data_IF_204483881921
#
_entry.id   IF_204483881921
#
_cell.length_a   1.000
_cell.length_b   1.000
_cell.length_c   1.000
_cell.angle_alpha   90.00
_cell.angle_beta   90.00
_cell.angle_gamma   90.00
#
_symmetry.space_group_name_H-M   'P 1'
#
loop_
_entity.id
_entity.type
_entity.pdbx_description
1 polymer ?
#
# COMPACT_ATOMS: atom_id res chain seq x y z
N UNK A 1 70.36 -0.81 5.99
CA UNK A 1 70.62 -2.60 5.37
C UNK A 1 69.07 -2.80 4.82
N UNK A 2 68.97 -2.50 2.99
CA UNK A 2 69.75 -3.05 2.28
C UNK A 2 69.07 -4.46 2.17
N UNK A 3 67.64 -4.83 1.07
CA UNK A 3 67.92 -5.64 -0.32
C UNK A 3 66.71 -6.12 -0.57
N UNK A 4 66.52 -7.01 -1.89
CA UNK A 4 66.57 -6.67 -3.00
C UNK A 4 65.95 -6.61 -4.31
N UNK A 5 66.16 -5.97 -4.99
CA UNK A 5 64.83 -5.80 -6.68
C UNK A 5 64.98 -7.02 -7.05
N UNK A 6 64.16 -7.07 -8.00
CA UNK A 6 64.39 -8.20 -9.31
C UNK A 6 63.21 -7.32 -10.24
N UNK A 7 63.90 -6.86 -11.51
CA UNK A 7 63.20 -6.19 -12.38
C UNK A 7 63.43 -7.49 -13.39
N UNK A 8 62.46 -7.62 -14.16
CA UNK A 8 62.50 -8.12 -15.84
C UNK A 8 61.17 -7.79 -16.34
N UNK A 9 61.47 -6.87 -17.50
CA UNK A 9 61.66 -6.35 -18.05
C UNK A 9 60.67 -6.05 -19.58
N UNK A 10 61.76 -4.47 -19.70
CA UNK A 10 61.44 -4.23 -20.83
C UNK A 10 60.93 -5.08 -21.91
N UNK A 11 60.52 -3.81 -23.53
CA UNK A 11 61.28 -2.96 -24.38
C UNK A 11 60.10 -2.29 -25.15
N UNK A 12 60.15 -0.89 -25.49
CA UNK A 12 59.46 -0.29 -26.68
C UNK A 12 58.40 -0.95 -27.66
N UNK A 13 57.50 -0.10 -28.11
CA UNK A 13 57.83 1.49 -29.02
C UNK A 13 56.40 1.52 -29.16
N UNK A 14 56.22 3.30 -29.74
CA UNK A 14 56.33 4.48 -29.90
C UNK A 14 55.38 5.61 -30.12
N UNK A 15 56.42 6.99 -29.96
CA UNK A 15 55.23 8.09 -29.67
C UNK A 15 55.75 8.58 -31.07
N UNK A 16 54.14 8.81 -31.48
CA UNK A 16 54.10 9.85 -32.69
C UNK A 16 53.33 10.78 -31.97
N UNK A 17 53.72 12.12 -31.69
CA UNK A 17 52.82 13.52 -31.52
C UNK A 17 53.06 14.05 -33.12
N UNK A 18 51.73 14.25 -33.10
CA UNK A 18 51.72 16.06 -34.21
C UNK A 18 50.34 15.84 -34.12
N UNK A 19 49.65 17.47 -34.01
CA UNK A 19 48.62 17.69 -34.72
C UNK A 19 47.78 18.67 -33.42
N UNK A 20 48.54 19.66 -32.73
CA UNK A 20 47.22 20.87 -32.29
C UNK A 20 46.22 21.14 -33.31
N UNK A 21 45.03 21.69 -32.62
CA UNK A 21 44.11 22.59 -32.78
C UNK A 21 43.29 22.50 -31.68
N UNK A 22 43.16 23.91 -31.23
CA UNK A 22 42.59 24.71 -30.12
C UNK A 22 40.92 24.44 -30.44
N UNK A 23 40.09 23.62 -29.49
CA UNK A 23 38.64 23.96 -29.28
C UNK A 23 38.50 23.28 -27.95
N UNK A 24 37.93 23.98 -26.90
CA UNK A 24 37.49 24.52 -26.08
C UNK A 24 35.52 23.75 -26.38
N UNK A 25 35.65 22.60 -26.11
CA UNK A 25 34.00 22.19 -25.41
C UNK A 25 34.42 20.82 -24.27
N UNK A 26 33.89 21.10 -23.19
CA UNK A 26 33.65 20.44 -22.04
C UNK A 26 33.29 18.74 -22.44
N UNK A 27 33.56 17.47 -22.85
CA UNK A 27 32.47 16.46 -23.18
C UNK A 27 31.69 16.21 -22.75
N UNK A 28 30.54 16.50 -23.52
CA UNK A 28 29.16 15.76 -22.96
C UNK A 28 29.34 14.60 -22.22
N UNK A 29 28.73 14.45 -20.99
CA UNK A 29 28.79 13.07 -20.26
C UNK A 29 27.16 12.18 -21.23
N UNK A 30 27.54 11.23 -21.66
CA UNK A 30 26.24 10.39 -22.12
C UNK A 30 25.33 10.70 -21.35
N UNK A 31 24.37 11.02 -21.97
CA UNK A 31 22.81 10.86 -21.54
C UNK A 31 22.35 10.06 -21.82
N UNK A 32 22.91 9.15 -20.17
CA UNK A 32 21.84 7.87 -20.11
C UNK A 32 20.23 7.84 -20.65
N UNK A 33 20.17 7.09 -21.45
CA UNK A 33 18.73 7.08 -21.64
C UNK A 33 18.01 7.18 -20.42
N UNK A 34 17.28 8.19 -20.11
CA UNK A 34 16.25 7.73 -18.83
C UNK A 34 15.09 6.48 -19.20
N UNK A 35 15.49 5.38 -18.72
CA UNK A 35 14.30 4.44 -19.08
C UNK A 35 13.31 4.76 -18.31
N UNK A 36 12.55 4.85 -18.70
CA UNK A 36 10.78 5.48 -18.37
C UNK A 36 11.00 3.85 -17.54
N UNK A 37 10.76 4.02 -16.35
CA UNK A 37 10.37 3.16 -16.17
C UNK A 37 8.65 2.50 -16.12
N UNK A 38 8.63 1.92 -17.15
CA UNK A 38 7.10 1.50 -17.40
C UNK A 38 6.81 0.79 -16.66
N UNK A 39 6.01 1.12 -15.55
CA UNK A 39 5.20 1.00 -14.58
C UNK A 39 3.69 -0.08 -14.68
N UNK A 40 4.24 -1.53 -14.91
CA UNK A 40 3.36 -2.27 -14.88
C UNK A 40 1.95 -2.00 -14.63
N UNK A 41 0.70 -2.08 -15.07
CA UNK A 41 -0.50 -1.53 -15.06
C UNK A 41 -0.39 -2.31 -13.38
N UNK A 42 -0.89 -1.66 -12.22
CA UNK A 42 -1.77 -1.63 -11.09
C UNK A 42 -2.92 -2.58 -10.96
N UNK A 43 -2.74 -3.52 -11.40
CA UNK A 43 -4.25 -4.60 -11.88
C UNK A 43 -4.78 -5.53 -10.72
N UNK A 44 -4.45 -4.67 -9.35
CA UNK A 44 -4.89 -5.56 -8.49
C UNK A 44 -5.54 -4.20 -7.16
N UNK A 45 -6.31 -3.77 -7.48
CA UNK A 45 -6.95 -3.26 -6.64
C UNK A 45 -8.40 -2.81 -6.88
N UNK A 46 -8.97 -2.51 -5.91
CA UNK A 46 -10.78 -1.90 -6.22
C UNK A 46 -11.13 -0.97 -5.45
N UNK A 47 -11.62 0.21 -5.70
CA UNK A 47 -12.06 1.53 -5.66
C UNK A 47 -13.40 1.04 -5.18
N UNK A 48 -14.13 1.11 -4.01
CA UNK A 48 -15.04 0.80 -3.42
C UNK A 48 -15.82 2.24 -3.10
N UNK A 49 -15.56 2.86 -2.35
CA UNK A 49 -16.51 3.75 -1.72
C UNK A 49 -15.85 5.38 -1.64
N UNK A 50 -16.39 6.50 -1.70
CA UNK A 50 -16.16 7.69 -0.95
C UNK A 50 -17.13 7.69 -0.59
N UNK A 51 -17.11 8.30 0.77
CA UNK A 51 -17.81 8.77 1.75
C UNK A 51 -17.69 10.29 1.39
N UNK A 52 -19.19 11.04 2.02
CA UNK A 52 -18.76 12.38 2.02
C UNK A 52 -18.79 12.89 3.55
N UNK A 53 -17.55 13.55 3.88
CA UNK A 53 -17.62 13.47 5.35
C UNK A 53 -17.90 15.17 6.01
N UNK A 54 -18.43 15.69 4.88
CA UNK A 54 -18.90 17.01 5.01
C UNK A 54 -17.98 18.12 4.65
N UNK A 55 -18.25 19.27 4.33
CA UNK A 55 -17.29 20.41 3.66
C UNK A 55 -16.18 20.10 2.81
N UNK A 56 -16.90 19.35 1.99
CA UNK A 56 -15.57 18.76 0.74
C UNK A 56 -14.99 17.95 1.02
N UNK A 57 -15.01 17.06 2.07
CA UNK A 57 -13.81 16.43 2.64
C UNK A 57 -14.15 14.94 2.55
N UNK A 58 -14.06 13.86 1.71
CA UNK A 58 -13.57 12.66 1.02
C UNK A 58 -13.03 11.73 1.88
N UNK A 59 -13.53 10.37 1.89
CA UNK A 59 -12.69 9.38 2.18
C UNK A 59 -13.04 8.12 1.20
N UNK A 60 -12.15 7.69 0.66
CA UNK A 60 -12.03 6.37 -0.59
C UNK A 60 -11.25 5.40 0.09
N UNK A 61 -11.97 4.22 0.24
CA UNK A 61 -11.90 2.79 0.34
C UNK A 61 -10.97 2.45 -0.89
N UNK A 62 -9.76 1.59 -0.59
CA UNK A 62 -8.68 1.33 -1.72
C UNK A 62 -8.64 -0.05 -0.90
N UNK A 63 -9.25 -1.25 -1.81
CA UNK A 63 -9.02 -2.72 -1.35
C UNK A 63 -7.92 -3.33 -2.31
N UNK A 64 -6.99 -4.15 -1.45
CA UNK A 64 -5.81 -4.64 -1.51
C UNK A 64 -5.64 -5.96 -1.65
N UNK A 65 -5.41 -7.13 -2.63
CA UNK A 65 -4.95 -8.32 -2.19
C UNK A 65 -3.90 -8.77 -2.22
N UNK A 66 -2.77 -8.11 -1.53
CA UNK A 66 -1.61 -8.36 -1.46
C UNK A 66 -0.84 -7.88 -0.66
N UNK A 67 0.10 -7.55 0.16
CA UNK A 67 1.35 -6.88 0.57
C UNK A 67 1.65 -5.75 -0.44
N UNK A 68 1.41 -4.59 -0.29
CA UNK A 68 2.57 -3.27 -0.86
C UNK A 68 3.30 -3.00 -0.04
N UNK A 69 4.39 -2.57 -0.94
CA UNK A 69 5.31 -1.45 -0.47
C UNK A 69 4.74 -0.16 -0.70
N UNK A 70 5.65 0.41 0.24
CA UNK A 70 5.25 1.92 0.39
C UNK A 70 5.40 3.01 -1.04
N UNK A 71 5.84 2.67 -1.84
CA UNK A 71 6.13 3.13 -3.10
C UNK A 71 4.72 2.82 -4.28
N UNK A 72 4.71 1.47 -3.97
CA UNK A 72 3.22 0.78 -4.49
C UNK A 72 1.69 1.75 -3.59
N UNK A 73 2.08 1.97 -2.80
CA UNK A 73 0.36 2.14 -1.78
C UNK A 73 0.92 3.55 -2.64
N UNK A 74 1.99 4.50 -2.54
CA UNK A 74 2.30 6.13 -2.94
C UNK A 74 1.80 6.56 -4.14
N UNK A 75 1.91 5.18 -4.88
CA UNK A 75 1.50 5.34 -6.43
C UNK A 75 -0.19 5.14 -6.47
N UNK A 76 -0.64 4.09 -5.72
CA UNK A 76 -1.89 4.26 -5.86
C UNK A 76 -3.11 5.24 -5.11
N UNK A 77 -2.36 5.82 -4.36
CA UNK A 77 -2.80 6.70 -3.04
C UNK A 77 -2.70 8.04 -4.34
N UNK A 78 -1.58 8.79 -5.02
CA UNK A 78 -1.48 9.57 -5.88
C UNK A 78 -2.56 9.23 -7.20
N UNK A 79 -3.10 8.46 -7.45
CA UNK A 79 -3.95 8.20 -8.76
C UNK A 79 -4.95 8.15 -8.20
N UNK A 80 -5.16 7.74 -6.90
CA UNK A 80 -6.89 8.06 -5.93
C UNK A 80 -7.43 9.81 -6.10
N UNK A 81 -5.87 10.51 -5.64
CA UNK A 81 -5.89 12.06 -5.69
C UNK A 81 -6.51 12.22 -6.61
N UNK A 82 -5.47 11.97 -7.62
CA UNK A 82 -5.89 12.71 -9.21
C UNK A 82 -7.40 12.36 -9.44
N UNK A 83 -7.66 10.98 -9.62
CA UNK A 83 -9.16 10.65 -9.86
C UNK A 83 -10.63 11.69 -9.51
N UNK A 84 -9.83 11.57 -7.83
CA UNK A 84 -11.10 12.05 -7.19
C UNK A 84 -11.04 13.82 -7.48
N UNK A 85 -9.66 14.18 -7.78
CA UNK A 85 -9.94 16.03 -7.60
C UNK A 85 -10.31 16.03 -9.09
N UNK A 86 -10.56 15.14 -10.19
CA UNK A 86 -11.06 15.31 -11.60
C UNK A 86 -12.48 14.64 -11.56
N UNK A 87 -13.13 13.87 -10.27
CA UNK A 87 -14.52 13.58 -9.75
C UNK A 87 -15.02 14.60 -9.25
N UNK A 88 -14.44 15.71 -8.30
CA UNK A 88 -15.29 16.08 -7.37
C UNK A 88 -14.27 17.78 -7.73
N UNK A 89 -15.33 18.72 -7.33
CA UNK A 89 -14.54 20.01 -7.39
C UNK A 89 -14.54 20.34 -5.90
N UNK A 90 -13.39 21.74 -5.91
CA UNK A 90 -13.23 21.91 -4.69
C UNK A 90 -12.89 21.15 -3.46
N UNK A 91 -12.76 20.10 -3.66
CA UNK A 91 -11.60 18.89 -2.62
C UNK A 91 -10.81 19.36 -1.75
N UNK A 92 -11.28 19.48 -0.32
CA UNK A 92 -10.47 20.03 0.79
C UNK A 92 -9.44 19.03 1.84
N UNK A 93 -10.08 17.88 1.72
CA UNK A 93 -9.55 16.95 2.30
C UNK A 93 -9.89 15.60 1.61
N UNK A 94 -8.88 14.83 1.50
CA UNK A 94 -9.18 13.09 1.02
C UNK A 94 -8.53 12.83 1.60
N UNK A 95 -8.78 11.30 2.95
CA UNK A 95 -8.29 10.52 3.24
C UNK A 95 -8.29 8.73 2.34
N UNK A 96 -7.46 7.93 1.89
CA UNK A 96 -7.42 7.53 1.18
C UNK A 96 -6.86 5.95 2.08
N UNK A 97 -8.12 5.27 2.51
CA UNK A 97 -7.64 4.25 3.18
C UNK A 97 -7.50 2.89 2.49
N UNK A 98 -6.56 2.60 2.97
CA UNK A 98 -6.24 0.93 2.32
C UNK A 98 -6.84 -0.21 3.44
N UNK A 99 -7.46 -1.20 2.54
CA UNK A 99 -7.97 -2.79 3.35
C UNK A 99 -8.02 -3.90 2.77
N UNK A 100 -8.01 -5.02 3.45
CA UNK A 100 -7.89 -5.90 2.49
C UNK A 100 -9.45 -7.03 2.26
N UNK A 101 -10.70 -5.82 2.54
CA UNK A 101 -11.78 -6.93 2.75
C UNK A 101 -12.84 -5.19 2.47
N UNK A 102 -14.10 -5.89 1.60
CA UNK A 102 -14.86 -4.89 1.56
C UNK A 102 -16.44 -5.40 1.94
N UNK A 103 -16.26 -6.66 2.88
CA UNK A 103 -17.17 -7.39 3.29
C UNK A 103 -17.65 -6.73 4.95
N UNK A 104 -18.97 -6.47 3.97
CA UNK A 104 -19.96 -5.78 4.70
C UNK A 104 -20.18 -6.79 6.98
N UNK A 105 -20.00 -6.11 7.95
CA UNK A 105 -19.53 -6.30 9.33
C UNK A 105 -18.42 -6.77 9.74
N UNK A 106 -17.47 -6.60 8.45
CA UNK A 106 -15.93 -6.21 9.07
C UNK A 106 -15.34 -5.24 9.37
N UNK A 107 -15.11 -4.78 10.75
CA UNK A 107 -14.36 -3.53 10.95
C UNK A 107 -13.35 -3.35 9.93
N UNK A 108 -13.59 -1.90 9.14
CA UNK A 108 -12.73 -1.54 8.05
C UNK A 108 -10.88 -1.49 8.65
N UNK A 109 -10.29 -3.07 8.38
CA UNK A 109 -8.85 -3.36 8.86
C UNK A 109 -8.40 -2.46 8.48
N UNK A 110 -7.69 -1.18 8.55
CA UNK A 110 -6.93 -0.70 8.21
C UNK A 110 -5.56 -0.84 7.62
N UNK A 111 -4.83 -1.43 7.02
CA UNK A 111 -3.53 -1.58 6.18
C UNK A 111 -2.46 -0.52 6.15
N UNK A 112 -3.26 0.47 6.09
CA UNK A 112 -2.24 2.15 6.15
C UNK A 112 -3.37 3.05 5.91
N UNK A 113 -3.12 4.30 5.62
CA UNK A 113 -3.76 5.12 5.31
C UNK A 113 -3.21 6.33 4.57
N UNK A 114 -3.48 7.40 3.78
CA UNK A 114 -2.77 8.26 3.24
C UNK A 114 -3.91 9.57 3.21
N UNK A 115 -3.60 10.75 3.85
CA UNK A 115 -4.22 12.17 3.61
C UNK A 115 -3.69 12.60 3.23
N UNK A 116 -4.61 13.72 2.27
CA UNK A 116 -4.21 15.07 1.26
C UNK A 116 -4.74 16.05 1.68
N UNK A 117 -4.76 17.21 1.82
CA UNK A 117 -5.00 18.21 1.98
C UNK A 117 -4.02 19.36 2.18
N UNK A 118 -4.21 20.80 2.79
CA UNK A 118 -3.56 21.95 2.57
C UNK A 118 -2.27 21.94 3.25
N UNK A 119 -2.10 20.93 4.60
CA UNK A 119 -1.07 20.63 5.29
C UNK A 119 -0.74 19.33 5.09
N UNK A 120 -1.24 18.80 4.71
CA UNK A 120 -0.83 17.04 4.70
C UNK A 120 -1.66 16.29 5.53
N UNK A 121 -2.71 16.99 6.02
CA UNK A 121 -4.44 16.39 6.73
C UNK A 121 -5.32 16.83 6.13
N UNK A 122 -6.09 15.75 6.11
CA UNK A 122 -7.79 15.81 5.46
C UNK A 122 -8.30 16.38 6.73
N UNK A 123 -8.12 16.41 7.84
CA UNK A 123 -8.30 17.23 9.05
C UNK A 123 -8.59 18.52 8.82
N UNK A 124 -8.31 19.50 8.61
CA UNK A 124 -7.26 20.70 8.18
C UNK A 124 -7.97 21.63 8.37
N UNK A 125 -8.34 22.80 8.65
CA UNK A 125 -8.98 24.16 9.18
C UNK A 125 -9.23 24.61 7.95
N UNK A 126 -10.29 24.51 6.93
CA UNK A 126 -10.91 25.49 6.08
C UNK A 126 -9.99 26.63 5.80
N UNK A 127 -10.45 27.56 6.72
CA UNK A 127 -10.13 28.92 7.20
C UNK A 127 -8.45 29.35 7.47
N UNK A 128 -7.83 28.74 7.15
CA UNK A 128 -6.29 29.06 7.11
C UNK A 128 -5.53 28.51 5.70
N UNK A 129 -6.25 28.56 4.73
CA UNK A 129 -5.76 27.86 3.46
C UNK A 129 -4.77 29.01 2.91
N UNK A 130 -3.54 28.38 3.37
CA UNK A 130 -2.14 29.08 2.75
C UNK A 130 -0.79 28.37 2.89
N UNK A 131 -1.31 26.88 2.81
CA UNK A 131 -0.11 25.97 3.06
C UNK A 131 -0.56 25.30 1.54
N UNK A 132 0.86 24.61 1.39
CA UNK A 132 0.91 23.91 0.25
C UNK A 132 0.53 22.17 0.73
N UNK A 133 -1.01 21.78 -0.10
CA UNK A 133 -1.23 20.71 -0.22
C UNK A 133 -0.33 19.33 0.26
N UNK A 134 -0.22 18.47 0.85
CA UNK A 134 0.87 16.80 0.88
C UNK A 134 0.21 15.84 1.16
N UNK A 135 0.92 14.64 0.78
CA UNK A 135 0.20 13.30 0.71
C UNK A 135 1.03 13.13 2.29
N UNK A 136 0.68 12.50 3.44
CA UNK A 136 1.12 11.56 4.26
C UNK A 136 0.70 10.27 4.44
N UNK A 137 1.50 9.27 4.66
CA UNK A 137 1.04 7.94 5.07
C UNK A 137 0.87 8.13 6.58
N UNK A 138 0.29 7.56 7.28
CA UNK A 138 0.38 6.92 8.35
C UNK A 138 0.67 4.87 8.04
N UNK A 139 1.63 4.92 9.04
CA UNK A 139 1.91 3.66 9.29
C UNK A 139 1.59 2.49 10.13
N UNK A 140 0.73 2.55 10.42
CA UNK A 140 0.14 1.68 11.48
C UNK A 140 0.00 0.61 10.29
N UNK A 141 -0.14 -0.69 10.59
CA UNK A 141 -0.13 -2.27 10.23
C UNK A 141 0.47 -2.26 9.02
N UNK A 142 1.68 -1.60 8.51
CA UNK A 142 2.02 -2.01 7.03
C UNK A 142 3.04 -3.31 7.79
N UNK A 143 3.24 -3.79 8.46
CA UNK A 143 4.09 -5.02 8.95
C UNK A 143 2.91 -6.24 9.39
N UNK A 144 2.17 -6.33 8.68
CA UNK A 144 1.21 -7.72 9.42
C UNK A 144 2.25 -8.69 8.42
N UNK A 145 1.76 -10.13 8.63
CA UNK A 145 2.32 -11.27 8.35
C UNK A 145 1.43 -11.83 7.80
N UNK A 146 1.45 -10.99 6.14
CA UNK A 146 0.00 -11.22 4.90
C UNK A 146 -0.28 -12.83 5.00
N UNK A 147 0.81 -13.96 4.86
CA UNK A 147 0.55 -15.29 4.61
C UNK A 147 -0.60 -15.88 5.36
N UNK A 148 -1.12 -14.86 6.80
CA UNK A 148 -2.19 -14.86 7.59
C UNK A 148 -3.24 -15.05 7.40
N UNK A 149 -3.53 -13.99 6.15
CA UNK A 149 -4.81 -13.07 5.55
C UNK A 149 -6.05 -14.33 5.72
N UNK A 150 -6.66 -13.51 6.26
CA UNK A 150 -8.53 -14.00 6.00
C UNK A 150 -8.64 -14.28 4.66
N UNK A 151 -9.31 -15.29 4.20
CA UNK A 151 -9.79 -15.57 2.69
C UNK A 151 -11.54 -14.62 2.70
N UNK A 152 -12.20 -14.51 2.00
CA UNK A 152 -13.32 -13.95 1.40
C UNK A 152 -14.07 -14.76 2.57
N UNK A 153 -14.04 -16.31 2.17
CA UNK A 153 -15.20 -16.91 3.11
C UNK A 153 -14.74 -17.33 4.36
N UNK A 154 -13.46 -16.96 5.00
CA UNK A 154 -13.32 -17.05 6.37
C UNK A 154 -13.72 -16.07 6.98
N UNK A 155 -13.83 -14.67 6.41
CA UNK A 155 -14.57 -13.79 6.72
C UNK A 155 -15.98 -13.60 6.96
N UNK A 156 -16.54 -13.95 5.57
CA UNK A 156 -18.18 -14.09 5.58
C UNK A 156 -18.53 -15.49 6.87
N UNK A 157 -17.76 -16.50 6.93
CA UNK A 157 -17.98 -17.64 7.78
C UNK A 157 -18.07 -16.90 9.48
N UNK A 158 -16.77 -15.90 9.61
CA UNK A 158 -16.95 -15.15 11.04
C UNK A 158 -17.74 -14.51 11.22
N UNK A 159 -18.42 -13.62 9.62
CA UNK A 159 -19.47 -12.52 10.19
C UNK A 159 -20.93 -13.00 10.57
N UNK A 160 -20.96 -14.56 9.56
CA UNK A 160 -22.35 -15.33 10.14
C UNK A 160 -22.21 -15.52 11.84
N UNK A 161 -20.80 -16.01 11.99
CA UNK A 161 -20.68 -16.68 13.64
C UNK A 161 -21.07 -15.18 14.24
N UNK A 162 -20.50 -14.36 14.62
CA UNK A 162 -20.58 -13.19 15.27
C UNK A 162 -22.00 -12.70 15.27
N UNK A 163 -22.47 -12.91 13.89
CA UNK A 163 -24.31 -12.15 13.94
C UNK A 163 -25.00 -13.10 15.10
N UNK A 164 -24.76 -14.88 14.36
CA UNK A 164 -25.25 -15.42 15.07
C UNK A 164 -25.20 -15.30 16.86
N UNK A 165 -23.78 -15.22 17.55
CA UNK A 165 -23.87 -14.88 18.73
C UNK A 165 -24.40 -14.09 19.23
N UNK A 166 -24.46 -12.91 18.36
CA UNK A 166 -25.64 -11.21 18.82
C UNK A 166 -27.20 -11.58 19.10
N UNK A 167 -27.42 -12.22 18.45
CA UNK A 167 -29.18 -12.85 18.16
C UNK A 167 -29.42 -14.21 19.42
N UNK A 168 -28.12 -14.71 19.59
CA UNK A 168 -28.14 -16.25 20.54
C UNK A 168 -27.01 -16.03 21.58
N UNK A 169 -27.54 -15.07 22.86
CA UNK A 169 -27.06 -14.76 24.15
C UNK A 169 -26.19 -16.23 24.52
N UNK A 170 -25.22 -16.48 25.23
CA UNK A 170 -25.03 -17.75 24.91
C UNK A 170 -24.84 -18.64 24.42
N UNK A 171 -25.04 -18.83 22.90
CA UNK A 171 -25.25 -19.84 22.22
C UNK A 171 -24.11 -20.26 21.89
N UNK A 172 -23.66 -21.43 21.52
CA UNK A 172 -22.15 -22.14 21.21
C UNK A 172 -21.71 -22.30 19.64
N UNK A 173 -20.81 -22.80 19.04
CA UNK A 173 -20.28 -23.51 17.86
C UNK A 173 -21.07 -24.56 17.43
N UNK A 174 -21.35 -25.67 18.13
CA UNK A 174 -21.62 -26.81 17.99
C UNK A 174 -23.31 -26.22 17.18
N UNK A 175 -24.33 -25.58 17.56
CA UNK A 175 -25.39 -24.98 17.97
C UNK A 175 -25.49 -24.22 16.56
N UNK A 176 -24.34 -23.33 16.54
CA UNK A 176 -24.43 -22.41 15.20
C UNK A 176 -24.17 -23.55 13.64
N UNK A 177 -23.16 -24.49 13.81
CA UNK A 177 -23.09 -25.12 12.93
C UNK A 177 -23.88 -26.18 12.63
N UNK A 178 -24.90 -26.12 13.28
CA UNK A 178 -26.18 -26.66 13.06
C UNK A 178 -27.52 -26.14 12.49
N UNK A 179 -27.06 -24.87 11.90
CA UNK A 179 -27.86 -24.09 11.68
C UNK A 179 -27.70 -23.97 9.53
N UNK A 180 -26.60 -24.74 9.36
CA UNK A 180 -26.13 -25.11 7.82
C UNK A 180 -26.62 -26.30 7.29
N UNK A 181 -28.06 -25.85 6.23
CA UNK A 181 -28.43 -26.89 5.67
C UNK A 181 -28.03 -28.18 4.50
N UNK A 182 -26.81 -27.76 4.52
CA UNK A 182 -25.62 -27.88 3.12
C UNK A 182 -24.08 -28.72 3.87
N UNK A 183 -23.57 -28.43 3.27
CA UNK A 183 -21.69 -28.85 3.95
C UNK A 183 -21.97 -28.00 5.23
N UNK A 184 -21.18 -28.96 6.30
CA UNK A 184 -21.30 -28.02 7.73
C UNK A 184 -20.17 -27.92 7.65
N UNK A 185 -19.64 -26.92 8.23
CA UNK A 185 -18.41 -26.87 8.96
C UNK A 185 -18.28 -27.61 9.88
N UNK A 186 -16.66 -27.73 10.65
CA UNK A 186 -17.11 -28.25 11.99
C UNK A 186 -16.62 -27.64 12.90
N UNK A 187 -17.19 -27.71 13.95
CA UNK A 187 -16.50 -26.82 15.25
C UNK A 187 -15.20 -26.40 15.45
N UNK A 188 -14.32 -27.18 14.97
CA UNK A 188 -12.70 -26.54 14.71
C UNK A 188 -12.68 -25.68 13.50
N UNK A 189 -13.18 -25.88 12.78
CA UNK A 189 -13.25 -25.14 11.70
C UNK A 189 -13.54 -23.62 11.95
N UNK A 190 -14.60 -23.70 12.26
CA UNK A 190 -15.16 -22.22 12.94
C UNK A 190 -14.53 -21.46 13.74
N UNK A 191 -13.68 -22.18 14.96
CA UNK A 191 -13.14 -22.00 15.79
C UNK A 191 -11.68 -21.36 14.85
N UNK A 192 -11.09 -22.23 14.42
CA UNK A 192 -9.60 -22.00 13.63
C UNK A 192 -9.92 -20.59 12.50
N UNK A 193 -11.29 -20.40 12.05
CA UNK A 193 -11.84 -19.06 11.27
C UNK A 193 -11.84 -18.12 12.18
N UNK A 194 -12.76 -18.23 13.51
CA UNK A 194 -12.73 -17.01 14.20
C UNK A 194 -10.93 -16.36 14.81
N UNK A 195 -10.58 -17.50 15.58
CA UNK A 195 -9.09 -17.29 15.53
C UNK A 195 -8.48 -16.03 14.53
N UNK A 196 -8.31 -16.59 13.54
CA UNK A 196 -7.88 -16.29 12.27
C UNK A 196 -8.05 -14.92 11.89
N UNK A 197 -9.16 -14.50 11.85
CA UNK A 197 -9.56 -13.52 11.65
C UNK A 197 -9.72 -12.07 13.21
N UNK A 198 -10.23 -13.04 14.04
CA UNK A 198 -9.25 -11.73 15.01
C UNK A 198 -7.84 -11.41 15.05
N UNK A 199 -7.07 -12.30 15.03
CA UNK A 199 -5.68 -12.56 14.95
C UNK A 199 -5.10 -10.82 13.82
N UNK A 200 -6.18 -11.61 12.67
CA UNK A 200 -5.44 -10.57 11.53
C UNK A 200 -6.51 -8.91 11.82
N UNK A 201 -7.60 -9.55 13.07
CA UNK A 201 -8.25 -7.81 13.03
C UNK A 201 -7.41 -6.69 14.39
N UNK A 202 -6.83 -7.75 15.07
CA UNK A 202 -6.47 -6.96 15.89
C UNK A 202 -5.15 -6.97 16.38
N UNK A 203 -4.28 -8.09 16.07
CA UNK A 203 -2.29 -7.92 16.07
C UNK A 203 -1.74 -8.52 14.94
N UNK A 204 -2.64 -7.98 13.95
CA UNK A 204 -1.47 -8.06 12.48
C UNK A 204 -0.72 -6.74 12.67
#
# INVERSE_FOLDING_TARGET
MGKILKISGYIFVGLLLLGSYVGSSSPAKPSTPSQAIVKAPLQEYKFVTTQDLSGNRYSVTVIVKKQLNIEEMDSIAKEVVDKSMAKYKNIYGLYVNFTDTDIAGIPNNLLGSYEYGPDGSASFDKDKINSKKSLKLTKDHLNRDWSKQPTEDDYKIYTLYIEYLVRNPGGDVASFVNQFSGPKPTPGQIDAIYNKVNFWLLAG
#
